data_IF_200483672651
#
_entry.id   IF_200483672651
#
_cell.length_a   1.000
_cell.length_b   1.000
_cell.length_c   1.000
_cell.angle_alpha   90.00
_cell.angle_beta   90.00
_cell.angle_gamma   90.00
#
_symmetry.space_group_name_H-M   'P 1'
#
loop_
_entity.id
_entity.type
_entity.pdbx_description
1 polymer ?
#
# COMPACT_ATOMS: atom_id res chain seq x y z
N UNK A 1 -4.28 2.05 -19.40
CA UNK A 1 -3.96 2.13 -18.32
C UNK A 1 -4.89 1.55 -17.23
N UNK A 2 -6.25 1.72 -17.60
CA UNK A 2 -7.02 1.14 -16.53
C UNK A 2 -7.30 0.10 -15.73
N UNK A 3 -6.73 -0.87 -17.05
CA UNK A 3 -6.14 -2.37 -17.04
C UNK A 3 -5.46 -2.93 -16.27
N UNK A 4 -4.19 -1.80 -16.16
CA UNK A 4 -2.79 -1.72 -15.17
C UNK A 4 -3.39 -1.51 -13.72
N UNK A 5 -3.98 -1.03 -13.76
CA UNK A 5 -4.91 -0.56 -12.11
C UNK A 5 -5.15 -1.38 -11.46
N UNK A 6 -6.42 -1.76 -12.45
CA UNK A 6 -7.48 -3.07 -12.34
C UNK A 6 -6.41 -4.79 -12.35
N UNK A 7 -5.41 -4.26 -12.73
CA UNK A 7 -4.70 -5.84 -12.51
C UNK A 7 -3.79 -5.62 -10.96
N UNK A 8 -3.05 -4.49 -10.70
CA UNK A 8 -2.36 -4.06 -9.77
C UNK A 8 -3.86 -4.40 -8.69
N UNK A 9 -4.61 -3.87 -8.39
CA UNK A 9 -5.41 -3.69 -7.30
C UNK A 9 -6.11 -5.33 -7.31
N UNK A 10 -6.29 -6.24 -8.17
CA UNK A 10 -6.79 -7.25 -8.11
C UNK A 10 -5.88 -8.27 -7.51
N UNK A 11 -4.90 -8.13 -8.27
CA UNK A 11 -3.55 -9.36 -7.29
C UNK A 11 -2.95 -8.70 -6.17
N UNK A 12 -3.68 -7.64 -5.41
CA UNK A 12 -3.61 -7.23 -3.79
C UNK A 12 -4.84 -8.39 -3.63
N UNK A 13 -5.59 -8.13 -3.42
CA UNK A 13 -7.35 -8.19 -3.67
C UNK A 13 -6.95 -9.78 -3.35
N UNK A 14 -6.55 -10.58 -4.65
CA UNK A 14 -6.32 -12.11 -4.79
C UNK A 14 -5.60 -12.64 -3.16
N UNK A 15 -4.65 -11.74 -3.14
CA UNK A 15 -2.98 -12.49 -1.94
C UNK A 15 -4.40 -11.95 -0.72
N UNK A 16 -5.18 -11.14 -0.57
CA UNK A 16 -6.11 -11.22 0.53
C UNK A 16 -7.30 -12.25 0.60
N UNK A 17 -7.67 -12.57 0.07
CA UNK A 17 -8.15 -14.45 -0.34
C UNK A 17 -9.41 -13.71 -1.46
N UNK A 18 -9.42 -12.74 -1.61
CA UNK A 18 -10.71 -12.46 -2.50
C UNK A 18 -10.43 -12.84 -4.22
N UNK A 19 -11.61 -14.33 -4.49
CA UNK A 19 -11.33 -14.63 -5.60
C UNK A 19 -11.09 -13.94 -6.90
N UNK A 20 -10.20 -14.38 -7.81
CA UNK A 20 -9.64 -13.00 -8.68
C UNK A 20 -9.11 -14.03 -9.99
N UNK A 21 -9.19 -13.83 -11.53
CA UNK A 21 -8.54 -14.36 -12.10
C UNK A 21 -6.82 -14.04 -12.38
N UNK A 22 -6.13 -13.16 -11.38
CA UNK A 22 -4.60 -12.60 -11.13
C UNK A 22 -4.02 -13.41 -10.41
N UNK A 23 -3.07 -13.68 -10.83
CA UNK A 23 -2.22 -14.01 -9.34
C UNK A 23 -2.06 -13.06 -8.43
N UNK A 24 -2.25 -14.19 -6.86
CA UNK A 24 -1.79 -12.95 -5.76
C UNK A 24 -0.32 -12.26 -5.64
N UNK A 25 -0.18 -10.81 -5.57
CA UNK A 25 0.77 -10.10 -5.32
C UNK A 25 1.51 -10.57 -3.92
N UNK A 26 2.91 -10.20 -4.34
CA UNK A 26 4.24 -10.90 -3.56
C UNK A 26 4.57 -9.71 -2.30
N UNK A 27 4.20 -8.44 -3.12
CA UNK A 27 4.69 -7.16 -2.52
C UNK A 27 4.00 -6.46 -1.26
N UNK A 28 4.07 -6.40 -0.44
CA UNK A 28 3.99 -5.46 0.42
C UNK A 28 2.25 -4.62 0.50
N UNK A 29 1.37 -5.44 1.38
CA UNK A 29 0.09 -5.26 1.44
C UNK A 29 0.19 -3.79 1.74
N UNK A 30 -0.43 -2.45 1.44
CA UNK A 30 -1.05 -1.48 1.97
C UNK A 30 -2.77 -1.65 2.08
N UNK A 31 -3.26 -1.96 3.15
CA UNK A 31 -4.80 -2.18 2.91
C UNK A 31 -5.49 -0.88 3.06
N UNK A 32 -4.69 0.26 4.03
CA UNK A 32 -5.39 1.66 3.67
C UNK A 32 -5.23 2.47 2.30
N UNK A 33 -4.07 2.11 1.92
CA UNK A 33 -3.99 2.51 0.59
C UNK A 33 -4.55 1.74 -0.52
N UNK A 34 -4.94 0.51 -0.98
CA UNK A 34 -5.51 -0.31 -1.89
C UNK A 34 -7.23 0.16 -1.36
N UNK A 35 -7.66 0.27 -0.20
CA UNK A 35 -9.10 0.71 0.39
C UNK A 35 -9.58 2.09 -0.97
N UNK A 36 -8.49 2.75 -0.69
CA UNK A 36 -8.50 4.51 -1.62
C UNK A 36 -8.33 4.21 -2.56
N UNK A 37 -7.34 3.16 -3.41
CA UNK A 37 -7.05 3.63 -4.27
C UNK A 37 -8.51 2.63 -5.18
N UNK A 38 -9.01 1.41 -5.11
CA UNK A 38 -10.51 0.68 -4.92
C UNK A 38 -11.39 1.53 -4.87
N UNK A 39 -11.73 2.14 -3.77
CA UNK A 39 -12.80 3.57 -3.57
C UNK A 39 -12.94 3.91 -5.34
N UNK A 40 -11.72 4.62 -5.41
CA UNK A 40 -11.58 5.47 -6.82
C UNK A 40 -11.77 5.19 -7.75
N UNK A 41 -11.33 4.04 -8.17
CA UNK A 41 -11.20 3.17 -9.02
C UNK A 41 -12.64 2.69 -9.74
N UNK A 42 -13.19 2.01 -8.39
CA UNK A 42 -14.54 1.74 -8.56
C UNK A 42 -15.64 2.59 -8.38
N UNK A 43 -15.59 4.12 -8.48
CA UNK A 43 -17.09 4.58 -7.86
C UNK A 43 -17.99 5.00 -8.76
N UNK A 44 -17.78 4.92 -10.39
CA UNK A 44 -18.05 5.13 -11.56
C UNK A 44 -18.45 3.58 -11.99
N UNK A 45 -18.35 2.86 -11.50
CA UNK A 45 -18.93 1.23 -12.02
C UNK A 45 -17.96 0.75 -12.79
N UNK A 46 -16.92 1.08 -12.64
CA UNK A 46 -15.51 0.48 -13.69
C UNK A 46 -15.69 -0.90 -13.42
N UNK A 47 -15.19 -1.71 -11.90
CA UNK A 47 -15.50 -2.26 -11.87
C UNK A 47 -15.72 -3.42 -10.58
N UNK A 48 -17.34 -3.28 -11.23
CA UNK A 48 -18.05 -3.47 -9.44
C UNK A 48 -17.56 -5.07 -8.82
N UNK A 49 -16.82 -6.02 -9.83
CA UNK A 49 -16.57 -6.98 -9.08
C UNK A 49 -15.85 -6.79 -8.47
N UNK A 50 -14.62 -5.77 -8.46
CA UNK A 50 -13.65 -5.90 -7.51
C UNK A 50 -14.27 -5.07 -6.41
N UNK A 51 -15.17 -4.34 -6.74
CA UNK A 51 -15.56 -3.51 -5.14
C UNK A 51 -16.68 -4.29 -4.52
N UNK A 52 -17.30 -5.29 -4.98
CA UNK A 52 -17.69 -6.32 -4.21
C UNK A 52 -17.07 -6.98 -3.46
N UNK A 53 -15.75 -7.32 -4.36
CA UNK A 53 -14.79 -8.20 -3.48
C UNK A 53 -14.64 -7.44 -2.25
N UNK A 54 -13.76 -6.38 -2.41
CA UNK A 54 -13.55 -5.38 -1.45
C UNK A 54 -14.33 -5.09 0.08
N UNK A 55 -15.73 -5.33 -0.39
CA UNK A 55 -16.69 -4.93 1.00
C UNK A 55 -17.07 -6.66 1.27
N UNK A 56 -17.31 -7.56 0.52
CA UNK A 56 -17.53 -8.92 1.28
C UNK A 56 -15.70 -8.81 2.32
N UNK A 57 -14.79 -8.52 1.79
CA UNK A 57 -13.71 -9.20 2.69
C UNK A 57 -13.67 -7.88 3.77
N UNK A 58 -13.85 -6.91 3.52
CA UNK A 58 -13.94 -5.76 4.95
C UNK A 58 -15.12 -5.89 5.78
N UNK A 59 -16.47 -6.48 4.84
CA UNK A 59 -17.11 -7.72 5.94
C UNK A 59 -16.69 -8.53 6.92
N UNK A 60 -15.81 -9.56 6.38
CA UNK A 60 -15.45 -10.30 7.44
C UNK A 60 -13.98 -10.13 8.28
N UNK A 61 -13.50 -8.58 7.27
CA UNK A 61 -11.84 -8.63 8.47
C UNK A 61 -11.65 -7.20 8.43
N UNK A 62 -12.72 -6.15 8.55
CA UNK A 62 -12.74 -4.79 9.47
C UNK A 62 -11.66 -4.51 10.16
N UNK A 63 -11.88 -5.58 11.29
CA UNK A 63 -10.29 -5.42 12.56
C UNK A 63 -8.87 -5.44 12.35
N UNK A 64 -8.66 -5.64 10.73
CA UNK A 64 -7.39 -5.04 10.77
C UNK A 64 -6.91 -3.61 9.62
N UNK A 65 -8.23 -2.90 9.88
CA UNK A 65 -8.18 -1.68 8.87
C UNK A 65 -7.76 -0.44 10.16
N UNK A 66 -6.53 -0.15 9.77
CA UNK A 66 -6.39 0.94 10.68
C UNK A 66 -7.11 2.28 10.89
N UNK A 67 -8.50 2.63 11.32
CA UNK A 67 -9.28 3.60 10.88
C UNK A 67 -8.61 5.08 10.91
N UNK A 68 -7.31 5.09 11.96
CA UNK A 68 -6.48 6.61 12.44
C UNK A 68 -5.90 6.47 11.19
N UNK A 69 -4.86 5.58 10.59
CA UNK A 69 -4.08 6.03 9.05
C UNK A 69 -5.21 6.42 8.26
N UNK A 70 -5.95 5.44 7.76
CA UNK A 70 -7.01 5.94 6.81
C UNK A 70 -7.49 7.01 6.92
N UNK A 71 -8.11 7.71 7.91
CA UNK A 71 -8.40 9.14 8.02
C UNK A 71 -7.30 10.33 8.01
N UNK A 72 -6.01 9.47 8.15
CA UNK A 72 -4.89 10.46 8.10
C UNK A 72 -4.64 10.54 6.73
N UNK A 73 -4.37 9.59 5.84
CA UNK A 73 -4.37 9.30 4.44
C UNK A 73 -5.08 10.51 3.66
N UNK A 74 -6.52 10.46 3.78
CA UNK A 74 -7.64 10.55 3.40
C UNK A 74 -7.54 12.33 3.80
N UNK A 75 -6.93 13.07 4.85
CA UNK A 75 -6.63 14.09 5.44
C UNK A 75 -5.33 14.70 4.45
N UNK A 76 -4.36 13.98 3.78
CA UNK A 76 -3.48 14.72 3.77
C UNK A 76 -3.06 15.83 2.47
N UNK A 77 -2.89 16.95 2.25
CA UNK A 77 -2.82 18.16 1.46
C UNK A 77 -2.28 17.64 0.64
N UNK A 78 -0.99 17.07 0.86
CA UNK A 78 -0.35 16.97 -0.77
C UNK A 78 -0.85 15.62 -1.49
N UNK A 79 -2.17 15.30 -1.13
CA UNK A 79 -3.07 14.19 -1.43
C UNK A 79 -4.59 14.07 -1.36
N UNK A 80 -4.71 15.63 -2.55
CA UNK A 80 -6.38 15.79 -2.23
C UNK A 80 -7.35 14.54 -2.60
N UNK A 81 -7.76 14.24 -2.42
CA UNK A 81 -8.52 12.44 -2.50
C UNK A 81 -10.08 13.04 -2.38
N UNK A 82 -10.66 12.88 -3.31
CA UNK A 82 -12.02 12.91 -2.89
C UNK A 82 -12.56 11.64 -2.41
N UNK A 83 -12.86 11.91 -1.25
CA UNK A 83 -13.82 11.19 0.38
C UNK A 83 -14.59 10.66 -0.06
N UNK A 84 -15.69 10.92 -0.77
CA UNK A 84 -17.00 10.23 -1.13
C UNK A 84 -16.61 8.86 -1.83
N UNK A 85 -16.04 8.35 -2.97
CA UNK A 85 -15.89 7.35 -3.21
C UNK A 85 -15.31 6.54 -2.15
N UNK A 86 -14.92 6.71 -1.06
CA UNK A 86 -14.50 5.51 0.17
C UNK A 86 -15.28 6.01 1.01
N UNK A 87 -16.28 6.72 1.70
CA UNK A 87 -17.35 7.04 2.25
C UNK A 87 -18.07 5.90 1.89
N UNK A 88 -18.76 5.90 0.03
CA UNK A 88 -19.44 4.87 0.05
C UNK A 88 -19.06 3.97 -0.10
N UNK A 89 -17.94 3.25 -0.55
CA UNK A 89 -17.45 1.94 -0.23
C UNK A 89 -17.80 1.63 1.33
N UNK A 90 -17.10 2.24 2.09
CA UNK A 90 -17.05 1.67 3.42
C UNK A 90 -18.39 1.47 4.57
N UNK A 91 -19.30 2.83 3.92
CA UNK A 91 -20.79 2.60 4.52
C UNK A 91 -21.58 1.63 4.50
N UNK A 92 -20.95 0.87 3.33
CA UNK A 92 -21.62 -0.64 2.52
C UNK A 92 -21.32 -1.76 3.82
N UNK A 93 -20.25 -1.54 3.95
CA UNK A 93 -19.64 -2.26 5.08
C UNK A 93 -20.30 -2.20 6.96
N UNK A 94 -20.61 -0.74 7.49
CA UNK A 94 -21.11 -0.38 8.43
C UNK A 94 -22.51 -1.08 8.62
N UNK A 95 -23.60 -1.17 6.93
CA UNK A 95 -24.84 -1.37 7.11
C UNK A 95 -24.73 -3.31 7.47
N UNK A 96 -23.72 -4.29 7.48
CA UNK A 96 -23.36 -5.38 7.61
C UNK A 96 -22.83 -5.87 8.77
N UNK A 97 -22.40 -5.29 9.34
CA UNK A 97 -21.48 -5.33 11.10
C UNK A 97 -22.31 -5.32 12.30
N UNK A 98 -22.71 -5.85 13.57
CA UNK A 98 -23.52 -5.82 14.14
C UNK A 98 -22.56 -4.81 15.17
N UNK A 99 -21.03 -4.40 15.24
CA UNK A 99 -20.92 -3.58 16.24
C UNK A 99 -19.99 -2.43 15.78
N UNK A 100 -20.26 -1.18 15.59
CA UNK A 100 -19.77 -0.27 15.65
C UNK A 100 -18.39 0.19 15.26
N UNK A 101 -18.32 0.14 13.96
CA UNK A 101 -16.77 0.58 13.71
C UNK A 101 -17.17 1.92 13.31
N UNK A 102 -16.54 2.57 13.96
CA UNK A 102 -16.56 4.00 14.41
C UNK A 102 -15.37 4.47 13.25
N UNK A 103 -16.44 4.46 11.80
CA UNK A 103 -16.18 5.02 10.73
C UNK A 103 -16.06 6.26 11.01
N UNK A 104 -15.45 7.48 10.38
CA UNK A 104 -15.92 8.32 10.41
C UNK A 104 -17.82 8.55 10.05
N UNK A 105 -18.46 9.51 11.05
CA UNK A 105 -20.05 9.47 11.01
C UNK A 105 -20.28 10.40 9.43
N UNK A 106 -19.72 8.95 8.47
CA UNK A 106 -20.03 9.88 6.88
C UNK A 106 -20.47 8.46 6.57
N UNK A 107 -21.56 7.48 6.82
CA UNK A 107 -22.17 6.48 6.40
C UNK A 107 -23.72 6.71 6.83
N UNK A 108 -23.83 8.13 6.25
CA UNK A 108 -25.69 8.06 6.08
C UNK A 108 -25.85 7.77 4.33
N UNK A 109 -27.26 7.01 4.49
CA UNK A 109 -27.97 6.46 3.26
C UNK A 109 -27.00 4.77 2.76
N UNK A 110 -27.02 3.97 2.78
CA UNK A 110 -26.82 3.24 2.39
C UNK A 110 -27.50 1.67 2.33
N UNK A 111 -27.73 1.23 0.74
CA UNK A 111 -28.82 0.52 0.73
C UNK A 111 -27.95 -0.91 1.17
N UNK A 112 -29.18 -1.90 2.05
CA UNK A 112 -28.41 -3.03 2.23
C UNK A 112 -28.01 -3.82 1.23
N UNK A 113 -26.73 -4.54 1.24
CA UNK A 113 -25.96 -5.14 0.56
C UNK A 113 -25.63 -6.02 1.38
N UNK A 114 -25.58 -7.48 0.71
CA UNK A 114 -25.70 -8.90 1.00
C UNK A 114 -24.23 -9.40 0.70
N UNK A 115 -23.01 -9.41 1.48
CA UNK A 115 -21.88 -10.58 0.99
C UNK A 115 -22.16 -11.49 0.71
N UNK A 116 -22.22 -11.87 -1.01
CA UNK A 116 -21.75 -12.71 -1.93
C UNK A 116 -20.65 -13.20 -2.49
N UNK A 117 -19.75 -12.88 -1.97
CA UNK A 117 -18.13 -13.34 -2.18
C UNK A 117 -18.09 -13.87 -1.50
N UNK A 118 -17.68 -15.31 -1.54
CA UNK A 118 -16.54 -16.12 -0.46
C UNK A 118 -15.20 -15.73 -0.42
N UNK A 119 -14.48 -14.94 0.57
CA UNK A 119 -13.38 -15.18 0.83
C UNK A 119 -12.73 -16.48 1.27
N UNK A 120 -11.80 -16.87 0.39
CA UNK A 120 -10.92 -17.92 0.61
C UNK A 120 -9.80 -17.35 1.28
N UNK A 121 -9.26 -18.76 2.57
CA UNK A 121 -8.41 -18.55 3.12
C UNK A 121 -7.06 -17.83 2.65
N UNK A 122 -6.71 -17.46 3.22
CA UNK A 122 -5.13 -16.57 2.64
C UNK A 122 -3.99 -17.92 3.17
N UNK A 123 -3.32 -18.23 3.22
CA UNK A 123 -1.87 -18.27 3.34
C UNK A 123 -1.23 -17.06 4.19
N UNK A 124 -1.01 -17.01 5.65
CA UNK A 124 -0.64 -15.80 6.43
C UNK A 124 0.86 -15.73 6.00
N UNK A 125 1.54 -16.48 5.59
CA UNK A 125 2.67 -16.55 5.74
C UNK A 125 3.08 -15.87 4.65
N UNK A 126 2.70 -15.49 3.75
CA UNK A 126 3.33 -14.86 2.37
C UNK A 126 3.69 -13.22 2.63
N UNK A 127 4.88 -13.22 1.86
CA UNK A 127 6.12 -11.53 2.36
C UNK A 127 5.08 -10.65 2.47
N UNK A 128 3.95 -10.58 1.49
CA UNK A 128 2.85 -9.51 1.00
C UNK A 128 1.87 -9.13 2.19
N UNK A 129 1.97 -10.47 3.37
CA UNK A 129 0.80 -10.20 4.07
C UNK A 129 1.71 -9.47 5.49
N UNK A 130 3.09 -9.05 5.42
CA UNK A 130 3.75 -8.98 6.72
C UNK A 130 2.73 -7.78 7.45
N UNK A 131 2.40 -7.19 6.89
CA UNK A 131 1.36 -5.95 7.20
C UNK A 131 0.40 -6.36 7.68
N UNK A 132 -0.26 -7.41 7.25
CA UNK A 132 -1.75 -8.00 8.36
C UNK A 132 -1.44 -9.06 9.41
N UNK A 133 -0.43 -9.50 9.29
CA UNK A 133 0.18 -10.53 10.45
C UNK A 133 0.57 -9.12 11.51
N UNK A 134 1.19 -8.24 11.35
CA UNK A 134 1.63 -7.45 12.34
C UNK A 134 0.46 -7.29 12.77
N UNK A 135 -0.19 -6.81 12.30
CA UNK A 135 -2.07 -6.57 12.71
C UNK A 135 -2.30 -7.32 14.08
N UNK A 136 -2.43 -8.87 13.10
CA UNK A 136 -3.34 -10.03 14.25
C UNK A 136 -2.46 -9.75 15.62
N UNK A 137 -1.29 -9.68 15.46
CA UNK A 137 -0.36 -9.90 16.71
C UNK A 137 -0.40 -8.37 17.87
N UNK A 138 -0.69 -6.86 16.89
CA UNK A 138 -0.54 -5.90 17.22
C UNK A 138 -1.90 -4.97 17.51
N UNK A 139 -3.07 -5.86 16.97
CA UNK A 139 -4.36 -4.60 16.80
C UNK A 139 -3.74 -4.21 14.93
N UNK A 140 -4.51 -3.08 14.60
CA UNK A 140 -4.20 -2.46 13.15
C UNK A 140 -4.46 -1.07 14.16
N UNK A 141 -2.66 -0.45 14.41
CA UNK A 141 -1.89 0.21 15.68
C UNK A 141 -0.84 0.87 15.07
N UNK A 142 -0.66 1.73 15.47
CA UNK A 142 1.41 2.54 15.11
C UNK A 142 2.42 1.56 15.53
N UNK A 143 2.40 0.63 16.34
CA UNK A 143 3.15 -0.30 16.88
C UNK A 143 2.89 -1.62 15.65
N UNK A 144 1.84 -2.27 15.20
CA UNK A 144 2.28 -3.07 13.89
C UNK A 144 2.70 -2.21 12.80
N UNK A 145 2.59 -1.11 12.35
CA UNK A 145 3.37 -0.70 11.42
C UNK A 145 5.06 0.18 11.47
N UNK A 146 5.12 0.26 12.73
CA UNK A 146 6.54 0.58 12.85
C UNK A 146 7.15 -0.61 13.05
N UNK A 147 6.59 -1.74 13.51
CA UNK A 147 6.96 -3.34 13.66
C UNK A 147 7.00 -3.37 12.58
N UNK A 148 6.28 -3.54 11.19
CA UNK A 148 6.56 -4.04 9.86
C UNK A 148 7.30 -3.15 9.30
N UNK A 149 7.58 -2.02 9.12
CA UNK A 149 8.39 -1.06 8.75
C UNK A 149 9.51 -2.10 8.49
N UNK A 150 10.34 -1.95 9.92
CA UNK A 150 11.34 -2.08 10.60
C UNK A 150 12.04 -3.73 10.11
N UNK A 151 10.52 -4.09 9.89
CA UNK A 151 10.81 -5.81 9.32
C UNK A 151 11.26 -5.79 7.78
N UNK A 152 11.04 -4.94 7.40
CA UNK A 152 10.87 -4.25 6.01
C UNK A 152 12.60 -3.20 5.71
N UNK A 153 13.15 -3.07 6.52
CA UNK A 153 14.16 -2.19 6.20
C UNK A 153 15.57 -2.49 6.87
N UNK A 154 16.33 -2.37 6.28
CA UNK A 154 18.36 -3.52 6.64
C UNK A 154 18.48 -2.42 7.51
N UNK A 155 19.18 -3.17 9.31
CA UNK A 155 19.53 -2.21 9.89
C UNK A 155 19.10 -1.52 10.57
N UNK A 156 19.50 0.07 10.91
CA UNK A 156 18.50 1.14 11.89
C UNK A 156 18.24 2.56 11.11
N UNK A 157 16.96 3.26 11.28
CA UNK A 157 16.73 3.79 10.55
C UNK A 157 16.37 5.10 11.70
N UNK A 158 15.59 5.97 11.06
CA UNK A 158 15.34 7.47 12.44
C UNK A 158 14.00 7.02 12.12
N UNK A 159 13.71 7.63 13.64
CA UNK A 159 12.19 7.85 13.86
C UNK A 159 11.36 8.98 12.91
N UNK A 160 12.14 9.75 12.70
CA UNK A 160 11.23 10.76 11.24
C UNK A 160 10.88 10.00 10.21
N UNK A 161 11.88 8.76 9.79
CA UNK A 161 11.27 7.99 8.58
C UNK A 161 10.32 7.38 8.67
N UNK A 162 10.36 6.41 10.11
CA UNK A 162 8.95 5.61 10.23
C UNK A 162 7.92 6.55 10.62
N UNK A 163 7.84 7.84 11.19
CA UNK A 163 6.46 8.20 10.99
C UNK A 163 5.86 8.63 9.81
N UNK A 164 6.93 9.17 8.98
CA UNK A 164 6.69 9.26 7.28
C UNK A 164 6.38 8.79 6.97
N UNK A 165 6.91 7.07 6.92
CA UNK A 165 6.46 6.40 6.06
C UNK A 165 5.00 5.35 6.61
N UNK A 166 5.03 5.21 7.77
CA UNK A 166 3.88 4.84 7.94
C UNK A 166 2.00 5.24 8.36
N UNK A 167 2.54 6.84 8.09
CA UNK A 167 1.23 7.57 7.94
C UNK A 167 0.79 7.41 9.21
N UNK A 168 1.65 7.74 10.70
CA UNK A 168 1.50 7.63 11.93
C UNK A 168 2.28 9.14 12.23
N UNK A 169 1.63 9.36 13.65
CA UNK A 169 2.19 11.00 14.41
C UNK A 169 3.14 10.61 14.96
N UNK A 170 4.32 11.62 15.09
CA UNK A 170 5.80 11.02 15.97
C UNK A 170 5.24 10.44 17.19
N UNK A 171 4.20 11.54 18.10
CA UNK A 171 4.24 10.57 19.44
C UNK A 171 3.59 9.57 18.74
N UNK A 172 2.65 8.70 18.35
CA UNK A 172 2.13 7.52 18.55
C UNK A 172 3.41 6.28 17.80
N UNK A 173 4.34 6.91 16.90
CA UNK A 173 5.68 6.45 16.75
C UNK A 173 5.78 5.94 18.10
N UNK A 174 6.52 6.67 18.80
CA UNK A 174 7.47 6.92 19.71
C UNK A 174 6.52 5.81 20.69
N UNK A 175 5.85 6.37 21.26
CA UNK A 175 5.24 5.29 22.30
C UNK A 175 5.28 4.03 21.86
N UNK A 176 5.19 3.34 21.05
CA UNK A 176 5.10 2.38 20.13
C UNK A 176 6.16 1.57 20.21
N UNK A 177 7.42 2.72 19.54
CA UNK A 177 8.95 2.16 19.48
C UNK A 177 9.35 2.02 21.23
N UNK A 178 8.88 2.93 22.04
CA UNK A 178 9.14 2.49 23.60
C UNK A 178 8.48 0.88 23.80
N UNK A 179 6.99 0.99 23.62
CA UNK A 179 6.97 -0.72 24.28
C UNK A 179 7.29 -1.58 23.34
N UNK A 180 8.15 -1.82 21.78
CA UNK A 180 8.67 -2.52 21.59
C UNK A 180 10.14 -2.45 22.18
N UNK A 181 10.97 -1.48 22.79
CA UNK A 181 11.86 -1.70 23.55
C UNK A 181 11.87 -2.39 24.71
N UNK A 182 10.44 -1.91 25.40
CA UNK A 182 10.50 -2.53 26.75
C UNK A 182 10.38 -4.24 26.62
N UNK A 183 9.94 -4.49 25.57
CA UNK A 183 10.02 -6.50 25.31
C UNK A 183 11.16 -6.40 24.63
N UNK A 184 11.87 -6.01 24.12
CA UNK A 184 13.25 -6.57 23.79
C UNK A 184 13.32 -6.69 22.19
N UNK A 185 12.19 -6.37 21.54
CA UNK A 185 12.23 -6.38 20.15
C UNK A 185 12.71 -5.25 19.45
N UNK A 186 12.87 -4.24 19.69
CA UNK A 186 13.89 -3.17 19.27
C UNK A 186 14.62 -2.41 19.96
N UNK A 187 15.68 -1.88 19.13
CA UNK A 187 17.03 -1.57 19.76
C UNK A 187 16.86 -0.06 19.76
N UNK A 188 17.39 0.91 20.42
CA UNK A 188 17.08 2.13 20.01
C UNK A 188 19.03 2.51 19.73
N UNK A 189 19.32 3.49 18.73
CA UNK A 189 20.56 3.45 18.56
C UNK A 189 20.82 5.46 18.47
N UNK A 190 22.22 5.62 18.47
CA UNK A 190 22.40 6.62 18.20
C UNK A 190 23.38 7.03 16.59
N UNK A 191 22.99 7.63 15.85
CA UNK A 191 23.90 7.66 14.98
C UNK A 191 24.00 9.57 14.71
N UNK A 192 25.31 9.96 15.27
CA UNK A 192 25.25 11.46 15.14
C UNK A 192 24.59 11.71 15.87
N UNK A 193 23.68 12.87 15.48
CA UNK A 193 22.55 13.59 16.40
C UNK A 193 21.34 13.01 16.51
N UNK A 194 21.09 12.11 15.34
CA UNK A 194 20.10 11.33 15.46
C UNK A 194 20.07 9.94 16.28
N UNK A 195 18.31 9.73 16.77
CA UNK A 195 18.21 8.65 17.40
C UNK A 195 17.89 7.34 16.01
N UNK A 196 17.81 6.50 16.50
CA UNK A 196 17.90 5.58 15.21
C UNK A 196 17.30 4.20 16.14
N UNK A 197 16.70 3.47 15.34
CA UNK A 197 15.59 1.86 15.79
C UNK A 197 16.03 0.88 14.86
N UNK A 198 16.34 -0.14 15.43
CA UNK A 198 16.06 -1.85 14.82
C UNK A 198 15.48 -2.85 15.07
N UNK A 199 15.14 -3.55 14.73
CA UNK A 199 14.80 -4.84 15.11
C UNK A 199 16.36 -5.98 15.95
N UNK A 200 15.60 -6.37 16.95
CA UNK A 200 16.86 -7.41 17.79
C UNK A 200 16.87 -8.49 17.06
N UNK A 201 17.35 -9.56 16.91
CA UNK A 201 16.85 -10.86 16.42
C UNK A 201 15.79 -11.35 17.14
N UNK A 202 15.34 -11.17 18.16
CA UNK A 202 14.56 -11.40 18.53
C UNK A 202 13.12 -11.16 18.10
N UNK A 203 12.91 -9.98 18.04
CA UNK A 203 11.92 -9.14 17.02
C UNK A 203 11.89 -9.71 15.67
N UNK A 204 12.72 -9.90 14.83
CA UNK A 204 13.05 -10.41 13.51
C UNK A 204 12.58 -12.48 13.45
N UNK A 205 12.70 -12.67 14.38
CA UNK A 205 11.52 -13.67 14.29
C UNK A 205 10.17 -14.08 14.68
N UNK A 206 9.46 -13.05 15.29
CA UNK A 206 7.97 -13.22 16.36
C UNK A 206 7.25 -13.00 14.82
N UNK A 207 7.30 -13.05 13.61
CA UNK A 207 6.34 -12.41 12.49
C UNK A 207 6.60 -14.21 11.79
N UNK A 208 7.58 -15.05 12.40
CA UNK A 208 7.19 -16.21 11.72
C UNK A 208 7.89 -16.26 10.57
N UNK A 209 9.14 -16.00 9.68
CA UNK A 209 9.75 -16.57 8.81
C UNK A 209 11.06 -15.66 9.33
N UNK A 210 12.20 -16.65 8.91
CA UNK A 210 13.50 -16.69 9.23
C UNK A 210 13.51 -15.34 7.37
N UNK A 211 13.26 -14.24 7.44
CA UNK A 211 13.39 -13.12 6.58
C UNK A 211 14.58 -13.02 6.23
N UNK A 212 14.92 -13.38 5.67
CA UNK A 212 16.45 -13.37 4.62
C UNK A 212 16.84 -12.26 4.35
N UNK A 213 18.02 -11.45 5.07
CA UNK A 213 18.61 -9.93 4.98
C UNK A 213 19.93 -10.41 4.08
N UNK A 214 19.89 -11.01 2.49
CA UNK A 214 20.87 -11.68 1.97
C UNK A 214 22.35 -11.01 2.34
N UNK A 215 22.85 -11.32 3.97
CA UNK A 215 24.59 -11.66 3.59
C UNK A 215 24.68 -13.42 3.64
N UNK A 216 25.72 -13.50 2.69
CA UNK A 216 26.35 -14.86 2.51
C UNK A 216 27.08 -15.44 3.68
N UNK A 217 26.65 -17.09 4.09
CA UNK A 217 27.66 -17.59 5.26
C UNK A 217 26.65 -18.65 5.80
N UNK A 218 27.40 -19.64 6.15
CA UNK A 218 26.11 -21.37 6.04
C UNK A 218 25.99 -21.61 7.14
N UNK A 219 24.66 -22.07 7.94
CA UNK A 219 24.61 -23.34 7.90
C UNK A 219 22.83 -23.31 8.60
N UNK A 220 22.04 -24.29 8.11
CA UNK A 220 20.75 -25.00 8.22
C UNK A 220 19.64 -24.57 9.17
N UNK A 221 18.67 -24.02 8.32
CA UNK A 221 16.97 -23.81 9.09
C UNK A 221 16.92 -24.64 7.53
N UNK A 222 17.20 -26.03 7.81
CA UNK A 222 15.78 -27.17 6.64
C UNK A 222 14.72 -27.20 6.98
N UNK A 223 13.78 -26.88 5.93
CA UNK A 223 12.65 -27.04 5.65
C UNK A 223 11.69 -25.96 6.05
N UNK A 224 11.90 -24.48 6.19
CA UNK A 224 10.96 -23.67 5.56
C UNK A 224 11.20 -22.62 4.31
N UNK A 225 10.37 -22.94 3.26
CA UNK A 225 10.54 -21.99 2.30
C UNK A 225 11.38 -20.43 2.82
N UNK A 226 12.47 -20.27 2.79
CA UNK A 226 13.37 -18.75 3.49
C UNK A 226 12.40 -18.12 2.05
N UNK A 227 11.84 -17.13 2.27
CA UNK A 227 11.10 -15.87 1.06
C UNK A 227 12.10 -14.91 1.76
N UNK A 228 11.90 -14.35 0.66
CA UNK A 228 12.33 -12.85 0.67
C UNK A 228 12.21 -11.99 1.26
N UNK A 229 12.67 -10.70 2.65
CA UNK A 229 11.71 -9.92 3.11
C UNK A 229 10.92 -9.03 1.85
N UNK A 230 10.11 -8.97 1.86
CA UNK A 230 9.74 -7.69 1.09
C UNK A 230 9.99 -6.40 1.23
N UNK A 231 10.28 -5.19 0.35
CA UNK A 231 10.41 -3.94 0.48
C UNK A 231 9.27 -3.25 0.91
N UNK A 232 9.91 -1.90 1.48
CA UNK A 232 8.66 -1.05 2.08
C UNK A 232 7.78 -1.09 0.83
N UNK A 233 6.75 -0.40 0.59
CA UNK A 233 6.12 0.18 -0.42
C UNK A 233 5.27 1.46 0.05
N UNK A 234 5.43 2.68 -0.89
CA UNK A 234 4.80 3.49 -0.05
C UNK A 234 3.33 3.04 -1.47
N UNK A 235 2.59 2.42 -1.35
CA UNK A 235 1.20 2.45 -1.85
C UNK A 235 0.61 3.62 -2.42
N UNK A 236 0.24 4.94 -1.57
CA UNK A 236 -0.25 5.58 -1.70
C UNK A 236 0.02 6.45 -2.82
N UNK A 237 1.22 6.51 -2.85
CA UNK A 237 2.03 7.54 -3.85
C UNK A 237 2.09 6.64 -5.16
N UNK A 238 2.35 5.21 -4.85
CA UNK A 238 2.15 4.54 -6.05
C UNK A 238 0.48 4.65 -6.99
N UNK A 239 -0.57 4.22 -5.98
CA UNK A 239 -1.59 4.42 -6.32
C UNK A 239 -2.12 6.01 -6.71
N UNK A 240 -1.57 7.18 -6.16
CA UNK A 240 -1.73 8.12 -6.85
C UNK A 240 -0.92 8.58 -8.64
N UNK A 241 -0.15 8.21 -8.32
CA UNK A 241 1.16 7.96 -9.97
C UNK A 241 0.54 7.54 -10.32
N UNK A 242 -0.81 6.20 -10.42
CA UNK A 242 -1.15 5.13 -11.29
C UNK A 242 -2.65 6.01 -11.88
N UNK A 243 -3.53 6.70 -10.85
CA UNK A 243 -4.43 7.52 -11.26
C UNK A 243 -4.22 8.60 -12.07
N UNK A 244 -2.90 9.43 -11.69
CA UNK A 244 -2.37 10.36 -12.40
C UNK A 244 -1.94 10.22 -14.32
N UNK A 245 -1.28 9.02 -14.25
CA UNK A 245 -1.34 8.88 -15.18
C UNK A 245 -2.66 7.61 -16.14
N UNK A 246 -3.71 7.39 -15.52
CA UNK A 246 -4.81 7.37 -15.88
C UNK A 246 -5.55 8.14 -16.34
N UNK A 247 -5.78 9.64 -15.67
CA UNK A 247 -6.19 10.80 -15.92
C UNK A 247 -5.84 11.12 -16.85
N UNK A 248 -4.37 11.20 -17.25
CA UNK A 248 -3.62 12.08 -18.69
C UNK A 248 -3.86 11.06 -19.56
N UNK A 249 -4.10 9.75 -19.82
CA UNK A 249 -4.39 8.65 -20.86
C UNK A 249 -6.21 9.21 -21.33
N UNK A 250 -6.68 9.53 -20.08
CA UNK A 250 -8.34 9.90 -20.60
C UNK A 250 -8.37 11.12 -20.79
N UNK A 251 -7.34 12.50 -20.48
CA UNK A 251 -7.91 13.79 -21.30
C UNK A 251 -6.87 13.35 -22.15
N UNK A 252 -5.73 12.96 -22.80
CA UNK A 252 -5.61 12.70 -24.29
C UNK A 252 -6.47 12.29 -25.07
N UNK A 253 -7.17 10.96 -25.02
CA UNK A 253 -8.42 10.48 -25.70
C UNK A 253 -9.23 11.46 -25.98
N UNK A 254 -9.63 12.61 -25.02
CA UNK A 254 -10.39 13.57 -25.24
C UNK A 254 -9.92 14.91 -25.83
N UNK A 255 -9.01 14.79 -26.40
CA UNK A 255 -8.12 15.91 -26.79
C UNK A 255 -7.61 17.59 -25.83
N UNK A 256 -7.43 16.88 -24.84
CA UNK A 256 -7.30 18.17 -23.55
C UNK A 256 -5.81 17.76 -23.79
N UNK A 257 -5.35 18.35 -24.72
CA UNK A 257 -4.06 18.34 -25.25
C UNK A 257 -2.90 19.10 -23.78
N UNK A 258 -3.43 20.27 -23.50
CA UNK A 258 -2.88 21.64 -22.68
C UNK A 258 -2.67 21.09 -20.87
N UNK A 259 -3.64 20.56 -20.44
CA UNK A 259 -4.10 20.11 -19.10
C UNK A 259 -3.17 18.51 -19.05
N UNK A 260 -3.34 17.96 -19.91
CA UNK A 260 -2.53 16.75 -20.19
C UNK A 260 -1.19 16.69 -20.02
N UNK A 261 -0.85 17.82 -20.91
CA UNK A 261 0.76 17.78 -20.84
C UNK A 261 1.27 18.39 -19.27
N UNK A 262 0.62 18.82 -18.55
CA UNK A 262 1.02 19.50 -17.04
C UNK A 262 0.81 18.23 -16.01
N UNK A 263 -0.11 17.80 -16.29
CA UNK A 263 -0.57 16.39 -15.41
C UNK A 263 0.86 15.28 -15.57
N UNK A 264 0.96 15.48 -16.74
CA UNK A 264 2.18 14.11 -17.35
C UNK A 264 3.57 14.29 -17.11
N UNK A 265 3.84 15.81 -16.72
CA UNK A 265 5.20 16.45 -16.29
C UNK A 265 5.26 16.09 -14.57
N UNK A 266 3.81 16.39 -13.84
CA UNK A 266 3.70 15.95 -12.50
C UNK A 266 4.17 14.75 -11.88
N UNK A 267 3.04 13.53 -13.18
CA UNK A 267 3.76 12.24 -13.07
C UNK A 267 4.64 11.73 -13.30
N UNK A 268 5.28 11.87 -13.93
CA UNK A 268 6.98 12.26 -14.11
C UNK A 268 8.06 12.46 -13.33
N UNK A 269 8.06 13.52 -12.47
CA UNK A 269 8.27 13.87 -11.36
C UNK A 269 8.06 13.14 -10.38
N UNK A 270 6.87 12.31 -9.84
CA UNK A 270 6.43 11.72 -9.00
C UNK A 270 6.82 9.96 -9.38
N UNK A 271 7.09 9.77 -10.43
CA UNK A 271 8.08 8.76 -11.12
C UNK A 271 9.00 8.28 -10.61
N UNK A 272 9.71 9.61 -11.02
CA UNK A 272 11.34 9.97 -10.69
C UNK A 272 11.64 9.64 -9.37
N UNK A 273 10.68 10.32 -8.29
CA UNK A 273 10.72 10.39 -6.92
C UNK A 273 10.69 8.67 -6.28
N UNK A 274 9.84 7.96 -6.98
CA UNK A 274 9.67 6.10 -6.41
C UNK A 274 10.06 5.70 -7.01
N UNK A 275 10.67 5.76 -8.32
CA UNK A 275 11.47 4.62 -8.52
C UNK A 275 13.16 5.31 -9.38
N UNK A 276 14.04 3.96 -9.00
CA UNK A 276 15.10 4.27 -9.69
C UNK A 276 15.53 2.96 -10.29
N UNK A 277 16.66 2.84 -11.32
CA UNK A 277 16.98 4.18 -12.16
C UNK A 277 15.19 5.20 -12.88
N UNK A 278 15.70 6.55 -13.06
CA UNK A 278 14.94 7.20 -12.97
C UNK A 278 14.58 7.26 -15.07
N UNK A 279 13.54 7.04 -15.69
CA UNK A 279 13.20 6.97 -16.98
C UNK A 279 14.00 8.19 -17.64
N UNK A 280 14.15 8.72 -18.58
CA UNK A 280 14.58 9.79 -19.30
C UNK A 280 13.83 11.03 -19.21
N UNK A 281 13.92 12.07 -18.56
CA UNK A 281 13.04 12.89 -18.58
C UNK A 281 12.43 13.22 -19.44
N UNK A 282 11.47 13.92 -19.43
CA UNK A 282 10.34 14.78 -20.70
C UNK A 282 10.99 16.01 -20.68
N UNK A 283 11.63 16.39 -22.08
CA UNK A 283 12.67 17.72 -22.20
C UNK A 283 11.47 18.99 -22.13
N UNK A 284 11.91 19.74 -21.86
CA UNK A 284 10.94 21.27 -22.02
C UNK A 284 10.34 21.09 -23.70
N UNK A 285 11.31 20.98 -24.71
CA UNK A 285 11.41 21.39 -26.38
C UNK A 285 10.20 20.16 -26.54
N UNK A 286 10.03 19.04 -26.13
CA UNK A 286 9.35 17.65 -26.36
C UNK A 286 8.16 17.99 -26.99
N UNK A 287 7.61 17.62 -28.06
CA UNK A 287 6.35 18.01 -28.65
C UNK A 287 5.36 16.82 -27.59
N UNK A 288 4.27 17.32 -27.97
CA UNK A 288 2.90 16.96 -26.97
C UNK A 288 2.93 15.65 -27.01
N UNK A 289 3.09 14.60 -28.82
CA UNK A 289 2.85 13.75 -29.55
C UNK A 289 4.00 12.52 -28.79
N UNK A 290 5.20 13.20 -28.56
CA UNK A 290 6.66 12.55 -28.25
C UNK A 290 6.37 12.49 -26.75
N UNK A 291 6.24 13.32 -25.55
CA UNK A 291 5.98 13.04 -25.11
C UNK A 291 5.09 12.43 -24.57
N UNK A 292 3.87 12.37 -25.25
CA UNK A 292 2.53 10.94 -25.13
C UNK A 292 3.15 10.02 -25.58
N UNK A 293 3.58 9.75 -26.33
CA UNK A 293 4.18 8.65 -26.77
C UNK A 293 5.36 8.20 -26.10
N UNK A 294 6.09 8.47 -25.31
CA UNK A 294 7.17 8.43 -23.92
C UNK A 294 6.38 7.63 -23.39
N UNK A 295 5.47 8.67 -22.55
CA UNK A 295 4.41 7.89 -21.60
C UNK A 295 3.71 6.35 -21.53
N UNK A 296 3.82 6.48 -22.83
CA UNK A 296 3.12 5.08 -23.30
C UNK A 296 3.84 4.12 -23.18
N UNK A 297 4.90 4.28 -23.44
CA UNK A 297 6.07 3.18 -23.12
C UNK A 297 6.27 3.43 -21.67
N UNK A 298 6.78 3.84 -20.91
CA UNK A 298 6.90 3.93 -19.79
C UNK A 298 5.43 3.49 -18.73
N UNK A 299 4.26 3.40 -19.02
CA UNK A 299 3.14 3.02 -18.57
C UNK A 299 3.37 1.78 -17.82
N UNK A 300 3.22 0.55 -19.02
CA UNK A 300 3.92 -0.94 -18.75
C UNK A 300 4.83 -1.37 -17.73
N UNK A 301 5.73 -0.62 -18.08
CA UNK A 301 7.14 -0.48 -17.07
C UNK A 301 6.63 -0.04 -15.40
N UNK A 302 5.98 0.98 -15.69
CA UNK A 302 5.92 1.46 -14.67
C UNK A 302 4.86 0.75 -13.57
N UNK A 303 3.96 -0.12 -14.51
CA UNK A 303 2.93 -0.73 -13.93
C UNK A 303 3.57 -1.89 -13.06
N UNK A 304 4.36 -2.89 -14.00
CA UNK A 304 5.29 -3.88 -13.19
C UNK A 304 6.06 -3.31 -11.86
N UNK A 305 6.80 -2.30 -11.99
CA UNK A 305 7.84 -2.03 -10.95
C UNK A 305 6.86 -1.67 -10.15
N UNK A 306 5.63 -1.35 -9.75
CA UNK A 306 4.40 -0.99 -8.91
C UNK A 306 3.97 -2.16 -8.28
N UNK A 307 3.65 -2.95 -9.35
CA UNK A 307 3.26 -4.25 -9.00
C UNK A 307 4.04 -5.33 -8.64
N UNK A 308 5.59 -4.83 -8.35
CA UNK A 308 6.87 -5.57 -7.39
C UNK A 308 6.87 -6.62 -8.52
N UNK A 309 6.66 -6.62 -9.77
CA UNK A 309 7.46 -7.48 -10.79
C UNK A 309 8.76 -6.96 -11.23
N UNK A 310 9.70 -7.29 -11.30
CA UNK A 310 11.40 -7.11 -11.13
C UNK A 310 12.26 -6.66 -10.44
N UNK A 311 11.66 -6.53 -9.49
CA UNK A 311 12.46 -5.70 -8.03
C UNK A 311 13.09 -7.26 -7.59
N UNK A 312 13.69 -8.10 -8.13
CA UNK A 312 14.97 -8.78 -7.71
C UNK A 312 16.07 -7.89 -7.08
N UNK A 313 16.26 -7.98 -5.62
CA UNK A 313 17.56 -7.34 -5.12
C UNK A 313 18.63 -7.06 -5.95
#
# INVERSE_FOLDING_TARGET
MRSYLANVLWSQWAALGVPAATSPSLALIDLEALLIATAIHTDIGSDVRLRDGAISWLATRHEYVATARLKRLLERSDYPVDREPVLRLTSQVDANVPRRLTWPKLAQDVQKWVASTTISPFATWTPGLLRLRTRAIFGASAKAEAYAYLATVPGSTELAVIERRTDYSRRQIDDALKSLIDVGWVTRGVAGNRTTYALTDAGRTLVGAPLRWTKIGPRQVDQMPTVDVPSWVDWHQRFELLRMLSDVETDLDLGATVSAVAQLRQAADEFARLFHPVPEPIRAEESIDAAASRVREWIPDAARRIAGEGVIP
#
